data_IF_467333690308
#
_entry.id   IF_467333690308
#
_cell.length_a   1.000
_cell.length_b   1.000
_cell.length_c   1.000
_cell.angle_alpha   90.00
_cell.angle_beta   90.00
_cell.angle_gamma   90.00
#
_symmetry.space_group_name_H-M   'P 1'
#
loop_
_entity.id
_entity.type
_entity.pdbx_description
1 polymer ?
#
# COMPACT_ATOMS: atom_id res chain seq x y z
N UNK A 1 -5.56 19.75 5.07
CA UNK A 1 -4.13 18.81 4.86
C UNK A 1 -3.78 18.32 3.76
N UNK A 2 -2.10 18.60 3.09
CA UNK A 2 -2.09 17.72 2.22
C UNK A 2 -2.19 16.52 1.81
N UNK A 3 -2.35 15.64 0.79
CA UNK A 3 -2.79 13.94 0.46
C UNK A 3 -1.32 13.42 1.12
N UNK A 4 -0.19 14.00 0.50
CA UNK A 4 1.17 13.14 1.06
C UNK A 4 1.04 13.36 2.79
N UNK A 5 0.65 14.18 3.43
CA UNK A 5 1.18 14.37 4.54
C UNK A 5 0.08 13.40 5.58
N UNK A 6 -1.31 13.03 4.79
CA UNK A 6 -1.90 12.16 5.18
C UNK A 6 -1.05 10.62 5.05
N UNK A 7 -0.96 10.98 3.76
CA UNK A 7 0.14 9.06 3.52
C UNK A 7 1.07 9.30 4.53
N UNK A 8 2.00 10.24 4.85
CA UNK A 8 3.26 9.93 5.75
C UNK A 8 2.16 9.62 7.13
N UNK A 9 1.57 10.69 7.68
CA UNK A 9 0.86 9.71 8.75
C UNK A 9 0.38 8.28 8.53
N UNK A 10 -0.22 7.95 7.88
CA UNK A 10 -0.62 6.43 7.32
C UNK A 10 0.54 5.36 7.83
N UNK A 11 1.31 5.69 6.94
CA UNK A 11 2.76 5.10 6.94
C UNK A 11 3.30 5.06 8.44
N UNK A 12 3.86 6.03 9.16
CA UNK A 12 3.96 6.08 10.69
C UNK A 12 3.36 5.84 11.48
N UNK A 13 2.02 5.77 11.41
CA UNK A 13 1.56 5.07 12.11
C UNK A 13 1.28 3.98 12.31
N UNK A 14 1.69 2.82 11.07
CA UNK A 14 1.31 1.85 10.87
C UNK A 14 3.05 1.10 11.37
N UNK A 15 4.04 1.68 10.95
CA UNK A 15 5.39 1.11 11.45
C UNK A 15 5.21 1.83 13.22
N UNK A 16 4.76 2.49 13.48
CA UNK A 16 4.62 2.60 15.31
C UNK A 16 4.15 1.39 15.51
N UNK A 17 3.09 0.62 15.27
CA UNK A 17 2.21 -0.05 15.66
C UNK A 17 2.57 -1.27 15.44
N UNK A 18 3.62 -1.57 14.09
CA UNK A 18 4.13 -2.71 14.26
C UNK A 18 5.32 -3.10 13.41
N UNK A 19 6.08 -3.94 14.41
CA UNK A 19 7.73 -3.45 13.93
C UNK A 19 7.88 -4.58 12.85
N UNK A 20 7.21 -5.14 12.29
CA UNK A 20 7.19 -6.34 10.73
C UNK A 20 6.92 -4.57 9.45
N UNK A 21 6.64 -3.96 9.58
CA UNK A 21 6.23 -3.12 8.90
C UNK A 21 7.92 -2.45 8.50
N UNK A 22 8.07 -2.39 6.98
CA UNK A 22 8.77 -1.82 6.57
C UNK A 22 8.72 -1.05 5.42
N UNK A 23 9.74 -0.30 4.83
CA UNK A 23 9.36 0.90 3.68
C UNK A 23 10.71 0.63 2.66
N UNK A 24 10.60 0.34 1.36
CA UNK A 24 11.33 -0.08 0.82
C UNK A 24 11.33 0.52 -0.88
N UNK A 25 12.29 1.06 -1.64
CA UNK A 25 12.13 1.76 -2.75
C UNK A 25 12.86 2.78 -3.10
N UNK A 26 12.66 3.27 -4.30
CA UNK A 26 13.48 4.58 -4.90
C UNK A 26 13.88 5.30 -4.22
N UNK A 27 14.98 6.06 -3.39
CA UNK A 27 15.12 7.42 -2.80
C UNK A 27 13.65 7.81 -1.55
N UNK A 28 13.07 6.99 -0.82
CA UNK A 28 12.09 6.60 0.22
C UNK A 28 12.76 7.10 1.46
N UNK A 29 14.01 7.03 1.77
CA UNK A 29 15.06 6.98 2.28
C UNK A 29 15.66 8.56 2.67
N UNK A 30 17.09 8.63 1.92
CA UNK A 30 17.68 9.81 2.49
C UNK A 30 16.90 11.04 1.07
N UNK A 31 16.18 10.79 0.04
CA UNK A 31 15.65 11.89 -0.56
C UNK A 31 14.05 12.12 -0.23
N UNK A 32 13.41 11.38 0.99
CA UNK A 32 12.38 11.21 1.56
C UNK A 32 11.16 11.05 0.20
N UNK A 33 11.18 10.00 -0.59
CA UNK A 33 10.51 10.28 -1.84
C UNK A 33 10.35 11.12 -2.86
N UNK A 34 10.50 11.08 -3.73
CA UNK A 34 9.96 11.65 -5.08
C UNK A 34 9.06 12.98 -4.65
N UNK A 35 7.85 12.59 -3.89
CA UNK A 35 7.11 13.70 -3.71
C UNK A 35 6.77 14.08 -1.94
N UNK A 36 8.07 13.71 -1.68
CA UNK A 36 8.58 13.62 0.29
C UNK A 36 7.22 13.20 1.35
N UNK A 37 6.80 12.16 0.65
CA UNK A 37 5.81 11.10 1.00
C UNK A 37 6.18 10.66 2.48
N UNK A 38 7.69 9.96 2.61
CA UNK A 38 8.68 9.42 3.69
C UNK A 38 9.22 10.66 4.13
N UNK A 39 8.80 11.71 4.32
CA UNK A 39 9.74 12.67 5.04
C UNK A 39 10.00 12.66 6.30
N UNK A 40 10.81 12.55 6.76
CA UNK A 40 10.91 11.76 8.24
C UNK A 40 11.17 10.53 8.96
N UNK A 41 10.60 9.77 7.93
CA UNK A 41 10.93 8.22 8.40
C UNK A 41 12.07 7.94 8.35
N UNK A 42 13.00 7.89 7.37
CA UNK A 42 14.19 7.60 7.66
C UNK A 42 15.01 8.07 9.39
N UNK A 43 14.84 8.84 9.76
CA UNK A 43 15.60 9.98 11.08
C UNK A 43 15.17 8.53 12.04
N UNK A 44 13.55 8.58 11.96
CA UNK A 44 12.77 7.90 12.97
C UNK A 44 13.29 6.44 13.21
N UNK A 45 12.69 5.56 11.91
CA UNK A 45 13.02 4.25 11.98
C UNK A 45 14.45 3.23 11.65
N UNK A 46 14.89 4.40 11.18
CA UNK A 46 16.16 3.57 11.00
C UNK A 46 16.33 2.88 9.50
N UNK A 47 17.80 2.83 8.97
CA UNK A 47 17.45 2.37 7.21
C UNK A 47 17.52 0.42 7.65
N UNK A 48 17.38 -0.31 8.67
CA UNK A 48 16.19 -1.62 8.25
C UNK A 48 15.24 -1.47 7.92
N UNK A 49 14.51 0.12 8.68
CA UNK A 49 12.90 -0.28 8.16
C UNK A 49 12.86 0.62 6.67
N UNK A 50 13.22 1.99 6.29
CA UNK A 50 13.21 2.37 5.76
C UNK A 50 14.74 2.10 4.41
N UNK A 51 14.26 1.53 3.86
CA UNK A 51 15.16 1.36 2.66
C UNK A 51 15.45 1.42 0.85
N UNK A 52 16.42 2.37 0.88
CA UNK A 52 16.69 2.82 -0.66
C UNK A 52 16.86 1.67 -1.25
N UNK A 53 16.57 1.65 -2.44
CA UNK A 53 16.98 0.92 -3.14
C UNK A 53 17.38 1.47 -4.57
N UNK A 54 18.45 0.26 -5.54
CA UNK A 54 18.56 1.19 -6.71
C UNK A 54 17.41 1.06 -7.52
N UNK A 55 17.67 1.72 -9.04
CA UNK A 55 16.87 1.72 -9.95
C UNK A 55 16.58 0.54 -10.61
N UNK A 56 15.88 -0.50 -10.00
CA UNK A 56 15.56 -1.54 -10.67
C UNK A 56 14.07 -1.67 -10.16
N UNK A 57 12.90 -1.63 -10.53
CA UNK A 57 11.85 -1.80 -10.28
C UNK A 57 11.39 -3.61 -10.18
N UNK A 58 11.90 -4.48 -11.33
CA UNK A 58 11.83 -5.56 -11.03
C UNK A 58 12.56 -6.06 -10.30
N UNK A 59 13.26 -5.80 -9.75
CA UNK A 59 14.35 -6.66 -8.40
C UNK A 59 13.95 -6.08 -7.15
N UNK A 60 13.65 -4.97 -7.08
CA UNK A 60 13.11 -4.60 -5.43
C UNK A 60 11.48 -4.83 -5.51
N UNK A 61 10.48 -4.97 -6.40
CA UNK A 61 8.91 -5.46 -6.33
C UNK A 61 9.59 -6.89 -5.64
N UNK A 62 10.30 -7.52 -6.21
CA UNK A 62 10.67 -8.93 -6.00
C UNK A 62 11.45 -9.42 -4.71
N UNK A 63 12.03 -8.13 -4.39
CA UNK A 63 12.34 -8.56 -2.98
C UNK A 63 11.52 -8.13 -1.72
N UNK A 64 10.39 -7.36 -2.04
CA UNK A 64 9.45 -6.69 -1.68
C UNK A 64 8.32 -8.45 -1.50
N UNK A 65 8.34 -8.62 -2.47
CA UNK A 65 7.46 -9.91 -1.94
C UNK A 65 7.94 -10.90 -1.14
N UNK A 66 9.37 -11.18 -1.76
CA UNK A 66 9.87 -12.39 -1.06
C UNK A 66 10.13 -11.74 0.55
N UNK A 67 10.12 -10.60 1.02
CA UNK A 67 10.02 -10.05 2.63
C UNK A 67 8.62 -10.35 3.24
N UNK A 68 7.65 -10.37 2.04
CA UNK A 68 6.24 -10.31 2.77
C UNK A 68 5.85 -11.51 2.58
N UNK A 69 6.73 -13.26 1.91
CA UNK A 69 6.33 -14.07 2.03
C UNK A 69 7.23 -15.14 3.12
N UNK A 70 8.28 -13.74 3.50
CA UNK A 70 8.83 -14.32 4.50
C UNK A 70 8.48 -13.89 6.15
N UNK A 71 7.48 -13.07 6.29
CA UNK A 71 6.60 -12.64 7.19
C UNK A 71 6.84 -11.40 7.26
N UNK A 72 7.14 -10.61 6.91
CA UNK A 72 7.26 -8.92 6.95
C UNK A 72 6.20 -8.76 6.42
N UNK A 73 5.64 -6.86 6.43
CA UNK A 73 5.20 -6.33 5.75
C UNK A 73 4.87 -4.75 5.14
N UNK A 74 5.82 -5.47 4.21
CA UNK A 74 6.45 -4.17 2.92
C UNK A 74 5.68 -3.57 2.64
N UNK A 75 5.69 -1.88 2.42
CA UNK A 75 5.29 -1.28 1.32
C UNK A 75 6.50 -0.70 0.67
N UNK A 76 6.10 -1.04 -0.62
CA UNK A 76 7.32 -1.27 -1.76
C UNK A 76 6.55 -0.16 -2.66
N UNK A 77 7.35 1.33 -2.47
CA UNK A 77 7.28 2.42 -3.46
C UNK A 77 7.81 2.30 -4.34
N UNK A 78 7.20 2.78 -6.17
CA UNK A 78 7.57 2.93 -7.08
C UNK A 78 7.68 4.64 -6.99
N UNK A 79 8.54 5.22 -7.72
CA UNK A 79 8.77 6.44 -7.84
C UNK A 79 7.55 6.84 -8.38
N UNK A 80 6.71 6.27 -9.40
CA UNK A 80 5.56 6.90 -10.48
C UNK A 80 5.42 5.10 -10.06
N UNK A 81 3.80 4.83 -10.40
CA UNK A 81 2.90 3.61 -10.35
C UNK A 81 3.11 3.11 -12.09
N UNK A 82 3.45 4.14 -12.92
CA UNK A 82 3.85 3.69 -14.02
C UNK A 82 4.83 3.04 -14.46
N UNK A 83 5.98 3.20 -13.56
CA UNK A 83 6.95 2.04 -13.65
C UNK A 83 6.83 0.65 -12.95
N UNK A 84 5.53 0.63 -12.40
CA UNK A 84 5.68 -1.14 -11.76
C UNK A 84 5.26 -1.65 -12.97
N UNK A 85 4.88 -1.36 -13.85
CA UNK A 85 5.31 -2.28 -15.08
C UNK A 85 6.35 -3.37 -15.16
N UNK A 86 7.84 -2.79 -14.73
CA UNK A 86 8.34 -3.17 -14.93
C UNK A 86 8.97 -4.46 -13.77
N UNK A 87 7.96 -4.57 -12.92
CA UNK A 87 7.96 -5.67 -11.78
C UNK A 87 6.44 -6.15 -12.17
N UNK A 88 5.26 -6.15 -12.87
CA UNK A 88 4.27 -6.40 -12.89
C UNK A 88 4.57 -8.11 -12.73
N UNK A 89 5.44 -8.79 -13.06
CA UNK A 89 5.30 -10.36 -12.59
C UNK A 89 5.06 -10.63 -11.12
N UNK A 90 6.18 -9.99 -10.40
CA UNK A 90 5.99 -9.99 -9.02
C UNK A 90 4.75 -9.37 -8.05
N UNK A 91 4.06 -8.72 -9.09
CA UNK A 91 2.83 -8.34 -8.16
C UNK A 91 2.22 -9.26 -8.85
N UNK A 92 2.06 -9.61 -10.04
CA UNK A 92 0.37 -10.11 -10.00
C UNK A 92 0.93 -11.79 -9.78
N UNK A 93 2.04 -12.28 -10.46
CA UNK A 93 2.18 -13.49 -10.01
C UNK A 93 2.50 -13.98 -9.25
N UNK A 94 3.67 -13.23 -8.33
CA UNK A 94 4.19 -13.76 -7.13
C UNK A 94 3.08 -13.22 -5.98
N UNK A 95 2.66 -12.12 -5.98
CA UNK A 95 1.90 -11.39 -4.99
C UNK A 95 0.88 -12.12 -4.39
N UNK A 96 -0.52 -11.83 -5.93
CA UNK A 96 -1.31 -11.65 -6.31
C UNK A 96 -1.99 -13.57 -5.83
N UNK A 97 -0.86 -14.45 -6.39
CA UNK A 97 -1.66 -15.54 -6.53
C UNK A 97 -1.07 -16.83 -5.45
N UNK A 98 -0.18 -15.96 -4.74
CA UNK A 98 0.49 -17.26 -3.98
C UNK A 98 -0.37 -17.77 -3.00
N UNK A 99 -1.41 -16.59 -2.57
CA UNK A 99 -2.57 -17.31 -1.52
C UNK A 99 -3.06 -18.41 -2.11
N UNK A 100 -3.81 -18.22 -3.35
CA UNK A 100 -4.64 -19.25 -3.74
C UNK A 100 -4.26 -20.08 -4.15
N UNK A 101 -2.67 -20.25 -4.75
CA UNK A 101 -1.79 -21.17 -5.20
C UNK A 101 -1.64 -22.29 -4.05
N UNK A 102 -1.20 -21.96 -2.69
CA UNK A 102 -0.67 -22.32 -1.89
C UNK A 102 -1.68 -22.88 -0.83
N UNK A 103 -3.95 -22.94 -1.27
CA UNK A 103 -4.39 -22.93 -0.79
C UNK A 103 -4.83 -22.36 0.55
N UNK A 104 -4.16 -21.29 0.46
CA UNK A 104 -4.56 -20.02 1.56
C UNK A 104 -2.98 -20.44 2.94
N UNK A 105 -2.68 -21.63 2.38
CA UNK A 105 -1.05 -21.24 3.64
C UNK A 105 -0.11 -20.06 3.35
N UNK A 106 -0.05 -19.58 1.70
CA UNK A 106 0.70 -18.41 2.03
C UNK A 106 0.42 -16.99 2.01
N UNK A 107 0.68 -16.50 2.78
CA UNK A 107 0.23 -14.72 2.78
C UNK A 107 1.57 -14.18 2.58
N UNK A 108 1.05 -13.12 1.54
CA UNK A 108 1.88 -11.86 1.14
C UNK A 108 1.51 -10.51 1.66
N UNK A 109 1.65 -10.32 2.88
CA UNK A 109 0.52 -9.09 3.49
C UNK A 109 1.46 -8.10 3.05
N UNK A 110 1.46 -7.26 1.70
CA UNK A 110 2.39 -6.01 1.08
C UNK A 110 1.18 -5.16 0.48
N UNK A 111 1.87 -3.99 0.13
CA UNK A 111 1.55 -2.73 -0.51
C UNK A 111 2.26 -2.30 -1.40
N UNK A 112 1.76 -2.18 -2.22
CA UNK A 112 2.53 -1.63 -3.49
C UNK A 112 1.74 -0.25 -3.70
N UNK A 113 2.37 0.52 -3.90
CA UNK A 113 2.14 2.26 -4.04
C UNK A 113 2.75 3.17 -4.99
N UNK A 114 2.56 3.99 -5.29
CA UNK A 114 2.92 4.96 -5.91
C UNK A 114 2.06 6.14 -6.14
N UNK A 115 2.69 7.83 -6.88
CA UNK A 115 1.88 8.30 -7.61
C UNK A 115 1.22 7.93 -8.98
N UNK A 116 -0.04 8.21 -9.03
CA UNK A 116 -0.21 7.41 -10.50
C UNK A 116 -1.54 8.51 -11.23
N UNK A 117 -2.06 8.32 -12.34
CA UNK A 117 -2.98 8.98 -13.48
C UNK A 117 -1.82 10.29 -13.93
N UNK A 118 -2.66 11.36 -14.69
CA UNK A 118 -2.49 12.38 -14.69
C UNK A 118 -1.04 13.15 -14.42
N UNK A 119 -0.08 13.41 -14.85
CA UNK A 119 0.93 14.60 -14.31
C UNK A 119 1.04 15.64 -15.43
N UNK A 120 1.73 16.98 -14.32
CA UNK A 120 2.26 18.05 -15.37
C UNK A 120 3.51 17.81 -16.25
N UNK A 121 2.93 18.12 -17.41
CA UNK A 121 4.49 18.69 -18.33
C UNK A 121 5.49 17.15 -18.35
N UNK A 122 5.57 15.90 -18.02
CA UNK A 122 6.43 14.88 -17.96
C UNK A 122 5.81 13.92 -18.78
N UNK A 123 5.14 13.87 -19.74
CA UNK A 123 4.79 13.39 -21.00
C UNK A 123 3.94 11.76 -21.07
N UNK A 124 4.03 11.05 -22.02
CA UNK A 124 3.04 10.13 -21.92
C UNK A 124 3.68 9.12 -20.80
N UNK A 125 4.95 8.55 -20.81
CA UNK A 125 5.13 7.03 -19.62
C UNK A 125 5.36 7.93 -18.52
N UNK A 126 4.94 8.94 -17.76
CA UNK A 126 4.53 9.02 -16.65
C UNK A 126 3.28 9.82 -16.02
N UNK A 127 2.25 9.66 -17.36
CA UNK A 127 1.22 10.21 -17.07
C UNK A 127 -0.11 9.20 -17.18
N UNK A 128 0.19 7.77 -17.04
CA UNK A 128 -0.51 6.75 -17.50
C UNK A 128 -1.64 6.29 -16.16
N UNK A 129 -2.72 5.65 -16.14
CA UNK A 129 -3.25 5.47 -14.84
C UNK A 129 -3.39 3.59 -14.95
N UNK A 130 -2.37 2.52 -14.81
CA UNK A 130 -3.16 1.14 -14.45
C UNK A 130 -4.14 0.46 -13.64
N UNK A 131 -4.46 1.35 -13.12
CA UNK A 131 -5.77 0.88 -11.46
C UNK A 131 -6.71 -0.32 -12.51
N UNK A 132 -7.06 -0.06 -13.49
CA UNK A 132 -7.96 -1.17 -14.46
C UNK A 132 -7.28 -2.88 -14.74
N UNK A 133 -6.07 -2.38 -14.53
CA UNK A 133 -4.91 -3.52 -14.68
C UNK A 133 -4.90 -4.47 -13.83
N UNK A 134 -4.75 -3.55 -12.70
CA UNK A 134 -4.05 -4.46 -11.63
C UNK A 134 -5.79 -4.76 -10.87
N UNK A 135 -6.62 -3.84 -10.76
CA UNK A 135 -8.07 -4.06 -10.58
C UNK A 135 -8.71 -5.59 -10.87
N UNK A 136 -8.58 -6.04 -12.29
CA UNK A 136 -8.66 -7.13 -12.86
C UNK A 136 -7.75 -8.71 -12.42
N UNK A 137 -7.49 -8.22 -11.28
CA UNK A 137 -6.24 -9.66 -11.11
C UNK A 137 -6.82 -9.83 -9.83
N UNK A 138 -7.25 -11.25 -9.83
CA UNK A 138 -7.80 -11.79 -8.24
C UNK A 138 -6.72 -11.63 -7.11
N UNK A 139 -6.40 -11.36 -6.18
CA UNK A 139 -5.86 -11.38 -4.99
C UNK A 139 -5.59 -9.99 -4.92
N UNK A 140 -5.35 -8.75 -5.20
CA UNK A 140 -5.43 -7.70 -5.16
C UNK A 140 -6.67 -7.14 -4.67
N UNK A 141 -5.97 -5.81 -4.08
CA UNK A 141 -7.28 -4.81 -3.71
C UNK A 141 -6.19 -3.25 -4.24
N UNK A 142 -7.14 -2.41 -5.07
CA UNK A 142 -6.81 -1.66 -5.40
C UNK A 142 -7.83 -0.58 -4.84
N UNK A 143 -6.79 0.66 -4.64
CA UNK A 143 -7.58 1.52 -3.42
C UNK A 143 -6.59 2.82 -4.04
N UNK A 144 -7.63 4.05 -3.79
CA UNK A 144 -7.61 5.08 -4.39
C UNK A 144 -7.34 6.22 -2.93
N UNK A 145 -6.67 7.42 -2.74
CA UNK A 145 -6.98 7.79 -1.52
C UNK A 145 -8.23 8.75 -1.66
N UNK A 146 -9.00 8.75 -2.51
CA UNK A 146 -10.53 9.12 -2.20
C UNK A 146 -11.25 8.38 -2.21
N UNK A 147 -11.20 7.33 -1.61
CA UNK A 147 -11.93 6.48 -1.42
C UNK A 147 -12.32 5.95 0.20
N UNK A 148 -11.44 6.38 1.40
CA UNK A 148 -11.16 6.24 2.50
C UNK A 148 -12.28 7.15 3.16
N UNK A 149 -12.64 7.99 2.46
CA UNK A 149 -14.31 8.94 3.05
C UNK A 149 -15.36 8.48 3.49
N UNK A 150 -15.38 7.27 2.83
CA UNK A 150 -16.98 6.40 2.87
C UNK A 150 -16.88 5.55 3.63
N UNK A 151 -15.86 4.67 3.93
CA UNK A 151 -15.76 3.57 4.79
C UNK A 151 -15.94 3.55 6.34
N UNK A 152 -15.85 4.71 6.65
CA UNK A 152 -15.55 5.45 8.40
C UNK A 152 -17.26 5.63 8.63
N UNK A 153 -18.30 5.67 7.93
CA UNK A 153 -19.57 5.98 8.10
C UNK A 153 -20.11 5.12 8.28
N UNK A 154 -19.95 3.94 8.24
CA UNK A 154 -20.27 2.12 7.92
C UNK A 154 -20.02 1.26 9.03
N UNK A 155 -18.90 1.31 9.73
CA UNK A 155 -18.95 0.72 11.17
C UNK A 155 -19.51 0.99 12.44
N UNK A 156 -20.35 1.78 12.21
CA UNK A 156 -21.07 2.39 13.60
C UNK A 156 -22.61 2.23 13.40
N UNK A 157 -23.31 1.97 12.35
CA UNK A 157 -24.56 1.39 12.26
C UNK A 157 -25.06 -0.21 12.67
N UNK A 158 -24.30 -1.04 12.86
CA UNK A 158 -24.69 -2.22 13.60
C UNK A 158 -25.37 -2.72 14.49
N UNK A 159 -24.78 -1.69 15.25
CA UNK A 159 -25.34 -2.43 17.12
C UNK A 159 -26.57 -1.40 17.86
N UNK A 160 -27.00 -0.50 17.25
CA UNK A 160 -28.03 0.23 17.60
C UNK A 160 -29.28 -0.15 17.38
N UNK A 161 -29.37 -1.10 16.22
CA UNK A 161 -31.27 -1.70 16.01
C UNK A 161 -31.36 -2.72 16.48
N UNK A 162 -30.31 -3.42 17.68
CA UNK A 162 -30.67 -4.79 18.33
C UNK A 162 -30.80 -4.34 20.04
N UNK A 163 -31.20 -2.86 20.34
CA UNK A 163 -31.29 -2.52 21.86
C UNK A 163 -32.69 -1.43 21.68
N UNK A 164 -33.05 -1.60 20.09
CA UNK A 164 -34.69 -1.21 20.37
C UNK A 164 -35.35 -1.99 20.13
N UNK A 165 -35.09 -3.16 19.52
CA UNK A 165 -36.29 -4.18 19.78
C UNK A 165 -36.85 -5.35 21.56
N UNK A 166 -35.82 -4.71 22.30
CA UNK A 166 -35.60 -5.28 23.78
C UNK A 166 -36.84 -4.56 24.39
N UNK A 167 -37.09 -3.23 24.13
CA UNK A 167 -37.26 -2.23 24.91
C UNK A 167 -38.91 -2.04 24.60
N UNK A 168 -39.57 -2.44 23.64
CA UNK A 168 -41.00 -2.38 23.35
C UNK A 168 -42.22 -3.54 23.51
N UNK A 169 -41.57 -4.46 24.26
CA UNK A 169 -42.25 -5.75 24.56
C UNK A 169 -43.11 -5.71 26.04
N UNK A 170 -42.90 -4.72 26.71
CA UNK A 170 -44.14 -5.13 27.74
C UNK A 170 -45.25 -4.14 27.84
N UNK A 171 -45.89 -4.54 27.24
CA UNK A 171 -47.50 -4.02 27.98
C UNK A 171 -48.56 -4.90 27.25
#
# INVERSE_FOLDING_TARGET
>A
MAVRDALNMGIDEMMKKDESVILMGEEVGQYHGAYKVTRGLLEKYGESRIIDTPITEMGFAGLAVGAGLGGLKPICEFMTFNFAMQGIDHIINSAAKAHYMSSGIMKCPIVFRGPNGMSTGVGAQHSQCFAAWYSSCPGLKVRHPSFRHRERGREGGGERESERKKEGGRE
#
